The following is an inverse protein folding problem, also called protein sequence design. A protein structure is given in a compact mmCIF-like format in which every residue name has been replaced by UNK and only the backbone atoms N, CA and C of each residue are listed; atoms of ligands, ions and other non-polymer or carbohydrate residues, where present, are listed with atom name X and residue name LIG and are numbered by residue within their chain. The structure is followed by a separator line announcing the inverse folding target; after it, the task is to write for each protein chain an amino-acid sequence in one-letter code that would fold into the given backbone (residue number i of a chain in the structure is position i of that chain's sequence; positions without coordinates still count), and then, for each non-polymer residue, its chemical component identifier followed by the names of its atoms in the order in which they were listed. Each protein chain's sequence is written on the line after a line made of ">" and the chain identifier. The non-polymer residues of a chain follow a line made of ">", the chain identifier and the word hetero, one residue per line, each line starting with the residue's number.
data_IF_035232882498
#
_entry.id   IF_035232882498
#
_cell.length_a   1.000
_cell.length_b   1.000
_cell.length_c   1.000
_cell.angle_alpha   90.00
_cell.angle_beta   90.00
_cell.angle_gamma   90.00
#
_symmetry.space_group_name_H-M   'P 1'
#
loop_
_entity.id
_entity.type
_entity.pdbx_description
1 polymer ?
#
# COMPACT_ATOMS: atom_id res chain seq x y z
N UNK A 1 48.04 -40.03 10.97
CA UNK A 1 49.26 -39.30 10.86
C UNK A 1 49.37 -38.85 8.81
N UNK A 2 48.70 -37.35 8.54
CA UNK A 2 48.31 -36.78 8.67
C UNK A 2 47.12 -36.08 7.77
N UNK A 3 45.86 -35.19 8.67
CA UNK A 3 45.04 -34.52 7.61
C UNK A 3 45.87 -33.34 7.86
N UNK A 4 46.68 -32.66 6.77
CA UNK A 4 46.61 -31.46 6.36
C UNK A 4 45.49 -30.86 5.45
N UNK A 5 44.37 -30.10 6.04
CA UNK A 5 43.89 -29.10 5.32
C UNK A 5 44.69 -28.62 4.79
N UNK A 6 44.76 -28.04 3.25
CA UNK A 6 45.74 -27.19 2.39
C UNK A 6 44.56 -25.65 2.64
N UNK A 7 46.10 -24.30 2.97
CA UNK A 7 45.17 -23.39 2.90
C UNK A 7 44.58 -22.51 2.02
N UNK A 8 43.37 -22.21 2.66
CA UNK A 8 42.33 -21.41 1.87
C UNK A 8 42.99 -20.26 1.32
N UNK A 9 42.73 -20.40 -0.14
CA UNK A 9 43.19 -19.21 -0.48
C UNK A 9 43.00 -17.47 -0.39
N UNK A 10 43.91 -16.33 -0.18
CA UNK A 10 43.19 -15.60 0.43
C UNK A 10 42.37 -14.87 -0.23
N UNK A 11 42.26 -14.95 -1.40
CA UNK A 11 41.09 -14.35 -2.66
C UNK A 11 39.40 -14.81 -2.26
N UNK A 12 39.45 -16.26 -1.89
CA UNK A 12 38.35 -16.97 -1.37
C UNK A 12 37.35 -15.89 -0.17
N UNK A 13 38.67 -16.05 0.20
CA UNK A 13 38.44 -15.90 1.53
C UNK A 13 37.48 -13.86 1.78
N UNK A 14 38.03 -13.22 0.66
CA UNK A 14 37.53 -12.16 0.40
C UNK A 14 36.07 -11.91 -0.66
N UNK A 15 36.28 -13.20 -1.02
CA UNK A 15 34.44 -13.16 -1.83
C UNK A 15 33.55 -13.91 -0.63
N UNK A 16 34.04 -14.55 0.14
CA UNK A 16 33.19 -15.35 1.22
C UNK A 16 32.87 -13.78 2.22
N UNK A 17 33.71 -12.91 2.75
CA UNK A 17 33.17 -12.13 3.58
C UNK A 17 31.98 -11.00 2.51
N UNK A 18 33.13 -10.46 1.37
CA UNK A 18 32.04 -9.84 0.50
C UNK A 18 30.70 -9.78 0.50
N UNK A 19 30.24 -11.33 -0.38
CA UNK A 19 29.42 -12.06 -0.31
C UNK A 19 28.39 -12.08 0.94
N UNK A 20 28.93 -11.84 2.28
CA UNK A 20 28.21 -11.73 3.69
C UNK A 20 27.41 -10.43 3.78
N UNK A 21 28.85 -9.65 2.95
CA UNK A 21 28.72 -8.15 3.58
C UNK A 21 27.53 -7.71 2.88
N UNK A 22 27.04 -8.16 1.57
CA UNK A 22 26.25 -7.83 1.01
C UNK A 22 24.95 -8.25 1.45
N UNK A 23 24.74 -9.87 1.99
CA UNK A 23 23.67 -9.92 2.79
C UNK A 23 23.40 -9.20 3.94
N UNK A 24 23.99 -9.09 4.59
CA UNK A 24 23.91 -8.51 6.08
C UNK A 24 23.53 -6.58 5.48
N UNK A 25 23.88 -6.08 4.61
CA UNK A 25 23.96 -5.28 4.28
C UNK A 25 22.09 -4.68 3.78
N UNK A 26 21.85 -6.01 2.65
CA UNK A 26 20.79 -6.26 2.29
C UNK A 26 19.44 -7.11 3.63
N UNK A 27 19.46 -7.78 4.23
CA UNK A 27 19.29 -7.66 5.98
C UNK A 27 18.92 -6.66 6.61
N UNK A 28 19.89 -5.87 6.73
CA UNK A 28 19.90 -4.26 7.59
C UNK A 28 18.56 -3.13 7.12
N UNK A 29 18.90 -3.28 5.57
CA UNK A 29 18.29 -2.53 4.49
C UNK A 29 16.27 -2.88 4.34
N UNK A 30 16.70 -4.39 4.84
CA UNK A 30 15.01 -4.70 4.87
C UNK A 30 14.32 -4.37 6.32
N UNK A 31 15.76 -4.27 7.70
CA UNK A 31 14.89 -4.07 8.86
C UNK A 31 14.38 -2.07 8.72
N UNK A 32 15.20 -1.93 7.65
CA UNK A 32 14.94 -0.01 8.04
C UNK A 32 14.32 -0.08 7.11
N UNK A 33 13.75 -0.70 6.07
CA UNK A 33 12.97 -0.37 5.32
C UNK A 33 11.22 -0.97 5.91
N UNK A 34 11.63 -2.01 7.04
CA UNK A 34 10.29 -2.16 7.64
C UNK A 34 9.67 -0.75 8.91
N UNK A 35 10.55 -0.10 9.04
CA UNK A 35 10.86 1.26 9.60
C UNK A 35 9.86 2.39 8.91
N UNK A 36 10.02 2.51 8.00
CA UNK A 36 9.39 3.06 6.53
C UNK A 36 7.63 2.72 6.37
N UNK A 37 7.95 1.35 6.27
CA UNK A 37 6.38 0.76 6.28
C UNK A 37 5.37 0.98 7.63
N UNK A 38 6.26 0.64 9.00
CA UNK A 38 5.35 0.91 10.17
C UNK A 38 4.96 2.62 9.96
N UNK A 39 5.60 3.57 9.56
CA UNK A 39 4.58 4.97 9.46
C UNK A 39 3.42 4.73 8.56
N UNK A 40 3.84 4.56 7.42
CA UNK A 40 2.56 4.16 6.58
C UNK A 40 1.30 3.44 7.28
N UNK A 41 1.53 2.54 7.81
CA UNK A 41 0.37 1.60 8.78
C UNK A 41 0.04 2.23 9.91
N UNK A 42 0.90 2.34 11.20
CA UNK A 42 0.87 3.02 12.48
C UNK A 42 -0.42 4.32 11.99
N UNK A 43 -0.93 5.14 11.22
CA UNK A 43 -2.57 5.33 11.16
C UNK A 43 -3.41 4.34 11.23
N UNK A 44 -3.87 3.10 10.60
CA UNK A 44 -4.25 2.26 10.51
C UNK A 44 -4.05 1.54 11.60
N UNK A 45 -3.55 1.08 12.39
CA UNK A 45 -3.21 0.44 13.47
C UNK A 45 -3.43 1.15 14.50
N UNK A 46 -3.41 2.14 14.67
CA UNK A 46 -4.09 3.35 15.91
C UNK A 46 -5.49 3.59 15.99
N UNK A 47 -6.00 3.21 14.20
CA UNK A 47 -7.40 3.72 14.24
C UNK A 47 -8.55 2.11 14.48
N UNK A 48 -7.22 0.86 14.21
CA UNK A 48 -8.10 -0.28 14.64
C UNK A 48 -8.09 -0.63 16.29
N UNK A 49 -7.32 0.31 17.09
CA UNK A 49 -7.08 0.14 17.94
C UNK A 49 -8.21 0.73 19.01
N UNK A 50 -8.10 2.12 18.37
CA UNK A 50 -9.22 3.03 18.82
C UNK A 50 -10.79 2.07 18.94
N UNK A 51 -10.90 1.71 17.76
CA UNK A 51 -12.25 1.26 17.38
C UNK A 51 -12.84 -0.12 18.21
N UNK A 52 -11.41 -0.99 18.30
CA UNK A 52 -11.70 -1.71 19.47
C UNK A 52 -11.74 -0.88 21.31
N UNK A 53 -11.10 -0.23 21.62
CA UNK A 53 -11.53 0.60 22.72
C UNK A 53 -12.96 0.53 22.94
N UNK A 54 -13.51 1.56 21.26
CA UNK A 54 -14.82 1.98 21.71
C UNK A 54 -15.85 0.96 21.95
N UNK A 55 -15.78 -0.70 21.15
CA UNK A 55 -16.06 -1.22 20.95
C UNK A 55 -16.21 -2.27 22.34
N UNK A 56 -15.41 -2.06 23.53
CA UNK A 56 -15.53 -2.59 24.76
C UNK A 56 -16.22 -1.36 25.75
N UNK A 57 -15.98 -0.02 25.63
CA UNK A 57 -16.58 1.11 25.92
C UNK A 57 -18.16 0.67 26.01
N UNK A 58 -18.62 0.59 24.89
CA UNK A 58 -20.05 0.73 24.32
C UNK A 58 -20.37 -1.08 25.09
N UNK A 59 -19.89 -2.02 24.59
CA UNK A 59 -19.99 -3.40 25.30
C UNK A 59 -20.19 -2.97 27.07
N UNK A 60 -19.24 -1.91 27.96
CA UNK A 60 -19.40 -2.16 29.17
C UNK A 60 -20.87 -1.04 29.40
N UNK A 61 -21.18 0.05 28.61
CA UNK A 61 -22.42 0.93 28.89
C UNK A 61 -22.98 0.17 28.72
N UNK A 62 -23.05 -0.54 27.97
CA UNK A 62 -24.25 -1.38 27.43
C UNK A 62 -24.73 -2.63 29.10
N UNK A 63 -23.39 -3.16 29.43
CA UNK A 63 -23.62 -3.94 30.45
C UNK A 63 -24.31 -3.18 31.52
N UNK A 64 -24.27 -1.92 31.91
CA UNK A 64 -24.40 -1.01 32.51
C UNK A 64 -25.72 -0.01 32.76
N UNK A 65 -26.46 -0.06 31.68
CA UNK A 65 -27.78 0.45 31.27
C UNK A 65 -28.43 -1.23 31.49
N UNK A 66 -27.93 -2.03 30.96
CA UNK A 66 -29.13 -3.29 30.93
C UNK A 66 -29.70 -3.83 32.64
N UNK A 67 -28.37 -3.82 32.96
CA UNK A 67 -28.31 -4.20 34.98
C UNK A 67 -29.46 -2.82 35.41
N UNK A 68 -29.81 -1.58 35.14
CA UNK A 68 -30.72 -0.38 35.05
C UNK A 68 -32.06 -0.79 34.86
N UNK A 69 -32.28 -1.67 33.96
CA UNK A 69 -32.96 -2.38 32.95
C UNK A 69 -34.32 -3.46 34.05
N UNK A 70 -32.70 -4.00 34.61
CA UNK A 70 -33.08 -5.53 35.41
C UNK A 70 -32.65 -6.27 34.43
N UNK A 71 -32.22 -6.68 33.42
CA UNK A 71 -31.47 -7.49 32.95
C UNK A 71 -29.86 -7.80 33.14
N UNK A 72 -30.14 -8.76 33.76
CA UNK A 72 -28.36 -9.56 33.71
C UNK A 72 -27.66 -10.36 32.47
N UNK A 73 -27.02 -9.64 31.69
CA UNK A 73 -25.89 -10.35 30.28
C UNK A 73 -24.62 -10.59 30.84
N UNK A 74 -24.24 -11.58 30.20
CA UNK A 74 -22.51 -11.75 29.95
C UNK A 74 -21.81 -10.64 29.48
N UNK A 75 -20.50 -10.37 30.07
CA UNK A 75 -19.65 -9.95 28.88
C UNK A 75 -19.88 -9.65 27.87
N UNK A 76 -19.28 -10.71 27.06
CA UNK A 76 -19.80 -11.55 25.58
C UNK A 76 -21.11 -10.76 25.31
N UNK A 77 -22.15 -10.68 25.54
CA UNK A 77 -23.07 -10.30 25.04
C UNK A 77 -23.33 -8.74 24.92
N UNK A 78 -22.59 -7.87 25.82
CA UNK A 78 -22.08 -6.72 25.48
C UNK A 78 -21.43 -5.92 24.85
N UNK A 79 -20.32 -7.18 23.94
CA UNK A 79 -19.67 -7.02 23.33
C UNK A 79 -20.30 -7.66 22.00
N UNK A 80 -21.08 -8.59 21.70
CA UNK A 80 -22.39 -8.84 20.65
C UNK A 80 -23.23 -8.46 20.07
N UNK A 81 -23.41 -6.64 21.33
CA UNK A 81 -25.21 -6.13 20.82
C UNK A 81 -24.08 -4.69 20.39
N UNK A 82 -22.45 -4.77 20.95
CA UNK A 82 -21.94 -3.46 20.50
C UNK A 82 -21.77 -3.66 19.10
N UNK A 83 -20.69 -4.56 18.71
CA UNK A 83 -20.71 -4.89 17.75
C UNK A 83 -21.96 -4.96 16.25
N UNK A 84 -23.38 -5.54 16.70
CA UNK A 84 -24.17 -5.74 16.23
C UNK A 84 -25.11 -4.66 15.60
N UNK A 85 -25.53 -3.71 16.14
CA UNK A 85 -25.45 -2.41 16.40
C UNK A 85 -24.72 -1.68 16.00
N UNK A 86 -23.60 -1.41 15.89
CA UNK A 86 -22.58 -0.10 15.24
C UNK A 86 -22.03 -0.48 13.51
N UNK A 87 -22.49 -2.39 13.63
CA UNK A 87 -22.43 -2.74 12.24
C UNK A 87 -23.59 -2.62 10.95
N UNK A 88 -24.56 -1.94 11.69
CA UNK A 88 -25.79 -1.79 11.35
C UNK A 88 -26.73 -3.28 11.08
N UNK A 89 -26.50 -4.65 11.46
CA UNK A 89 -26.81 -5.75 11.61
C UNK A 89 -28.24 -5.72 11.70
N UNK A 90 -28.03 -4.84 13.62
CA UNK A 90 -29.30 -5.23 14.33
C UNK A 90 -30.22 -5.97 14.80
N UNK A 91 -29.80 -7.51 15.29
CA UNK A 91 -30.36 -8.45 15.37
C UNK A 91 -31.68 -8.29 15.81
N UNK A 92 -31.86 -7.32 16.87
CA UNK A 92 -33.02 -7.22 17.40
C UNK A 92 -33.29 -8.05 18.58
N UNK A 93 -32.73 -8.76 19.09
CA UNK A 93 -32.45 -10.19 19.78
C UNK A 93 -32.63 -9.70 21.21
N UNK A 94 -31.30 -8.25 21.09
CA UNK A 94 -31.14 -7.42 22.51
C UNK A 94 -31.56 -6.39 22.42
N UNK A 95 -32.37 -5.78 23.30
CA UNK A 95 -32.68 -4.26 22.73
C UNK A 95 -33.18 -3.71 24.14
N UNK A 96 -33.43 -2.12 24.51
CA UNK A 96 -33.32 -1.59 25.49
C UNK A 96 -35.25 -1.10 25.54
N UNK A 97 -35.55 -1.40 26.65
CA UNK A 97 -36.98 -0.66 27.02
C UNK A 97 -36.73 0.54 27.31
N UNK A 98 -35.87 1.36 28.04
CA UNK A 98 -36.28 2.71 28.24
C UNK A 98 -36.00 3.66 27.20
N UNK A 99 -36.18 4.66 27.44
CA UNK A 99 -36.08 6.27 25.88
C UNK A 99 -34.29 6.26 26.23
N UNK A 100 -33.79 6.23 27.41
CA UNK A 100 -32.36 6.48 27.57
C UNK A 100 -31.58 5.20 27.10
N UNK A 101 -32.15 4.07 27.33
CA UNK A 101 -30.87 3.36 26.25
C UNK A 101 -31.57 3.09 25.13
N UNK A 102 -32.58 3.32 24.61
CA UNK A 102 -32.73 3.72 22.81
C UNK A 102 -32.10 4.86 22.57
N UNK A 103 -31.80 6.10 23.03
CA UNK A 103 -31.39 7.55 23.02
C UNK A 103 -29.51 6.79 22.61
N UNK A 104 -29.14 5.96 23.80
CA UNK A 104 -27.99 5.45 23.46
C UNK A 104 -27.59 4.62 22.35
N UNK A 105 -28.58 3.45 22.24
CA UNK A 105 -28.70 3.21 20.89
C UNK A 105 -28.50 3.69 19.63
N UNK A 106 -29.22 4.91 19.48
CA UNK A 106 -29.45 5.34 18.60
C UNK A 106 -27.76 6.25 18.32
N UNK A 107 -27.19 6.65 19.63
CA UNK A 107 -26.06 6.99 19.28
C UNK A 107 -24.81 6.11 18.93
N UNK A 108 -24.42 5.25 19.48
CA UNK A 108 -23.94 3.73 18.96
C UNK A 108 -24.17 3.25 17.52
N UNK A 109 -25.55 3.22 17.45
CA UNK A 109 -25.60 3.14 15.54
C UNK A 109 -25.09 4.34 14.58
N UNK A 110 -25.03 5.22 15.31
CA UNK A 110 -24.82 6.56 14.65
C UNK A 110 -23.07 6.39 14.14
N UNK A 111 -22.36 6.87 15.70
CA UNK A 111 -21.11 6.42 15.45
C UNK A 111 -20.63 5.24 14.94
N UNK A 112 -21.56 4.03 14.98
CA UNK A 112 -20.59 2.80 14.50
C UNK A 112 -20.66 2.99 12.75
N UNK A 113 -22.39 3.78 12.27
CA UNK A 113 -22.51 3.85 10.53
C UNK A 113 -20.47 4.53 10.26
N UNK A 114 -20.75 6.23 11.48
CA UNK A 114 -19.52 6.77 10.70
C UNK A 114 -17.90 5.99 10.30
N UNK A 115 -18.00 5.37 12.12
CA UNK A 115 -16.27 4.55 12.12
C UNK A 115 -16.52 3.48 10.91
N UNK A 116 -17.32 2.17 11.15
CA UNK A 116 -17.04 1.33 10.39
C UNK A 116 -17.32 1.56 8.77
N UNK A 117 -18.74 2.53 8.54
CA UNK A 117 -19.09 2.53 7.19
C UNK A 117 -18.22 3.33 6.12
N UNK A 118 -17.49 4.49 6.97
CA UNK A 118 -17.10 5.85 6.51
C UNK A 118 -15.60 5.63 6.64
N UNK A 119 -15.22 5.71 7.93
CA UNK A 119 -13.93 5.98 7.80
C UNK A 119 -12.79 4.47 7.92
N UNK A 120 -13.46 3.96 7.99
CA UNK A 120 -12.97 2.77 8.09
C UNK A 120 -12.41 2.06 6.15
N UNK A 121 -13.51 1.77 5.73
CA UNK A 121 -13.51 1.84 3.97
C UNK A 121 -12.21 2.81 3.15
N UNK A 122 -12.40 4.55 3.78
CA UNK A 122 -11.60 5.29 3.32
C UNK A 122 -10.04 4.72 3.70
N UNK A 123 -9.93 4.79 5.13
CA UNK A 123 -8.81 4.01 5.60
C UNK A 123 -8.24 2.81 4.54
N UNK A 124 -8.74 1.86 4.23
CA UNK A 124 -8.44 0.89 3.69
C UNK A 124 -7.95 1.15 2.29
N UNK A 125 -8.94 1.94 1.32
CA UNK A 125 -8.62 2.95 0.18
C UNK A 125 -7.36 3.26 0.26
N UNK A 126 -6.95 4.56 1.24
CA UNK A 126 -6.10 5.17 1.06
C UNK A 126 -4.51 3.96 1.08
N UNK A 127 -4.68 2.78 2.30
CA UNK A 127 -3.68 2.45 2.32
C UNK A 127 -3.12 1.02 1.74
N UNK A 128 -4.15 0.91 0.63
CA UNK A 128 -4.20 -0.42 -0.46
C UNK A 128 -3.69 0.73 -1.42
N UNK A 129 -4.69 0.95 -2.07
CA UNK A 129 -4.97 1.56 -3.62
C UNK A 129 -3.63 2.69 -3.41
N UNK A 130 -3.35 3.40 -2.75
CA UNK A 130 -2.11 4.46 -2.68
C UNK A 130 -1.47 3.89 -2.97
N UNK A 131 -0.59 3.34 -2.38
CA UNK A 131 0.67 2.15 -3.05
C UNK A 131 0.41 1.46 -3.96
N UNK A 132 -1.02 1.16 -4.11
CA UNK A 132 -0.79 0.23 -5.49
C UNK A 132 -1.34 1.55 -6.81
N UNK A 133 -1.61 2.31 -6.78
CA UNK A 133 -1.35 3.40 -7.60
C UNK A 133 -0.04 3.74 -8.05
N UNK A 134 0.86 4.15 -6.49
CA UNK A 134 2.29 4.49 -6.57
C UNK A 134 3.19 3.38 -7.61
N UNK A 135 2.85 2.15 -7.25
CA UNK A 135 3.63 1.47 -7.68
C UNK A 135 3.28 1.56 -9.34
N UNK A 136 2.16 1.43 -9.66
CA UNK A 136 1.62 1.15 -11.16
C UNK A 136 2.41 2.40 -12.15
N UNK A 137 2.49 3.86 -11.30
CA UNK A 137 3.31 4.91 -11.83
C UNK A 137 3.90 4.65 -12.21
N UNK A 138 5.05 4.65 -10.77
CA UNK A 138 6.88 4.11 -10.34
C UNK A 138 7.17 2.81 -11.80
N UNK A 139 6.49 1.98 -12.21
CA UNK A 139 6.57 0.65 -13.00
C UNK A 139 6.73 1.50 -14.18
N UNK A 140 5.47 2.48 -15.03
CA UNK A 140 5.60 2.62 -16.29
C UNK A 140 6.38 3.70 -16.46
N UNK A 141 7.03 4.73 -15.16
CA UNK A 141 8.20 5.27 -15.40
C UNK A 141 9.35 4.87 -15.28
N UNK A 142 9.48 4.23 -15.12
CA UNK A 142 10.70 3.58 -14.77
C UNK A 142 11.13 2.86 -16.31
N UNK A 143 10.41 1.99 -16.89
CA UNK A 143 10.31 1.29 -18.16
C UNK A 143 10.66 2.58 -19.32
N UNK A 144 10.19 3.62 -19.21
CA UNK A 144 10.32 4.74 -20.01
C UNK A 144 11.19 5.39 -19.80
N UNK A 145 12.36 4.98 -19.04
CA UNK A 145 13.50 5.21 -18.48
C UNK A 145 14.77 4.30 -18.82
N UNK A 146 14.32 2.98 -19.40
CA UNK A 146 15.54 2.12 -19.74
C UNK A 146 15.47 2.03 -21.15
N UNK A 147 16.75 2.06 -21.72
CA UNK A 147 16.72 1.64 -23.12
C UNK A 147 17.51 0.16 -22.51
N UNK A 148 16.87 -0.92 -23.57
CA UNK A 148 17.82 -1.97 -23.91
C UNK A 148 19.25 -2.14 -23.59
N UNK A 149 19.93 -2.62 -23.03
CA UNK A 149 21.61 -2.56 -23.80
C UNK A 149 21.94 -3.34 -24.67
N UNK A 150 21.50 -3.78 -25.17
CA UNK A 150 21.31 -4.23 -27.02
C UNK A 150 21.44 -3.37 -28.10
N UNK A 151 20.86 -2.20 -27.61
CA UNK A 151 20.96 -1.19 -29.10
C UNK A 151 22.13 -0.72 -29.02
N UNK A 152 22.44 -0.87 -30.32
CA UNK A 152 23.17 -0.21 -31.28
C UNK A 152 22.79 0.28 -32.67
N UNK A 153 23.42 1.73 -33.23
CA UNK A 153 22.60 2.06 -34.00
C UNK A 153 21.58 3.33 -33.85
N UNK A 154 21.37 2.84 -32.55
CA UNK A 154 19.74 3.77 -32.88
C UNK A 154 19.74 5.58 -33.00
N UNK A 155 18.51 5.80 -33.16
CA UNK A 155 18.84 7.60 -32.96
C UNK A 155 17.78 7.99 -31.74
N UNK A 156 18.40 8.66 -31.03
CA UNK A 156 17.78 9.90 -30.21
C UNK A 156 17.36 10.96 -30.58
N UNK A 157 15.76 11.54 -30.62
CA UNK A 157 15.47 12.72 -31.00
C UNK A 157 14.90 13.33 -29.78
N UNK A 158 15.58 14.76 -29.27
CA UNK A 158 15.95 15.19 -28.52
C UNK A 158 14.75 16.55 -28.34
N UNK A 159 13.80 16.77 -29.40
CA UNK A 159 13.26 17.54 -29.70
C UNK A 159 11.79 17.40 -30.34
N UNK A 160 10.51 17.13 -29.54
CA UNK A 160 9.48 16.67 -29.99
C UNK A 160 8.21 17.96 -31.16
N UNK A 161 8.85 18.12 -32.13
CA UNK A 161 8.67 19.53 -33.12
C UNK A 161 7.71 18.58 -34.23
N UNK A 162 7.00 19.32 -35.13
CA UNK A 162 6.89 18.62 -36.69
C UNK A 162 7.86 18.19 -37.34
N UNK A 163 8.96 18.34 -37.18
CA UNK A 163 10.45 17.92 -38.24
C UNK A 163 10.44 16.36 -37.25
N UNK A 164 10.31 16.55 -36.11
CA UNK A 164 10.71 15.44 -35.35
C UNK A 164 9.91 13.95 -35.82
N UNK A 165 8.68 14.89 -35.99
CA UNK A 165 7.60 13.34 -36.13
C UNK A 165 8.24 12.72 -37.47
N UNK A 166 8.28 14.40 -38.45
CA UNK A 166 8.31 13.56 -39.99
C UNK A 166 9.82 12.33 -40.30
N UNK A 167 10.75 13.06 -39.02
CA UNK A 167 12.29 12.49 -39.35
C UNK A 167 11.66 10.94 -38.59
N UNK A 168 10.87 10.51 -37.51
CA UNK A 168 10.76 9.22 -36.57
C UNK A 168 10.20 8.54 -37.42
N UNK A 169 9.07 8.83 -38.60
CA UNK A 169 8.40 8.09 -39.21
C UNK A 169 9.13 7.43 -40.63
N UNK A 170 10.36 8.26 -41.11
CA UNK A 170 11.45 7.77 -42.20
C UNK A 170 12.11 6.85 -42.29
N UNK A 171 12.46 7.45 -40.28
CA UNK A 171 13.55 6.35 -39.75
C UNK A 171 12.76 4.88 -39.72
N UNK A 172 11.43 4.78 -39.19
CA UNK A 172 10.32 3.81 -38.72
C UNK A 172 10.74 2.78 -40.38
N UNK A 173 10.72 3.66 -41.38
CA UNK A 173 10.76 2.77 -42.99
C UNK A 173 11.76 2.72 -42.91
N UNK A 174 13.28 3.06 -42.78
CA UNK A 174 14.38 2.57 -42.99
C UNK A 174 15.09 1.44 -41.87
N UNK A 175 13.65 0.99 -40.90
CA UNK A 175 13.68 0.18 -40.16
C UNK A 175 15.29 0.47 -39.41
N UNK A 176 15.81 2.11 -38.71
CA UNK A 176 15.67 2.00 -37.98
C UNK A 176 15.40 2.70 -36.67
N UNK A 177 15.92 1.90 -35.00
CA UNK A 177 15.38 2.42 -34.34
C UNK A 177 15.50 4.04 -33.65
N UNK A 178 14.48 4.45 -33.72
CA UNK A 178 14.56 5.94 -33.22
C UNK A 178 13.88 6.32 -31.71
N UNK A 179 14.15 6.94 -30.78
CA UNK A 179 13.74 7.08 -29.39
C UNK A 179 13.36 8.58 -29.27
N UNK A 180 12.28 9.16 -28.84
CA UNK A 180 12.16 10.75 -28.68
C UNK A 180 12.10 10.62 -27.50
N UNK A 181 13.07 11.19 -26.67
CA UNK A 181 13.56 12.18 -25.20
C UNK A 181 11.77 13.52 -25.39
N UNK A 182 11.44 12.96 -24.02
CA UNK A 182 9.98 13.81 -23.57
C UNK A 182 10.76 14.14 -22.27
N UNK A 183 10.79 15.42 -21.54
CA UNK A 183 10.63 15.90 -20.60
C UNK A 183 9.54 15.59 -19.35
N UNK A 184 8.18 15.77 -20.03
CA UNK A 184 6.94 16.16 -19.75
C UNK A 184 6.16 14.35 -19.16
N UNK A 185 6.80 13.73 -17.85
CA UNK A 185 6.05 12.31 -17.48
C UNK A 185 4.29 11.91 -18.43
N UNK A 186 3.72 13.22 -18.00
CA UNK A 186 2.74 13.10 -18.66
C UNK A 186 2.09 13.05 -20.19
N UNK A 187 2.93 13.69 -21.02
CA UNK A 187 3.00 13.97 -22.46
C UNK A 187 4.14 12.43 -22.97
N UNK A 188 5.26 11.56 -22.71
CA UNK A 188 5.86 10.78 -22.72
C UNK A 188 5.04 9.60 -22.08
N UNK A 189 4.03 9.45 -21.37
CA UNK A 189 3.00 8.44 -21.43
C UNK A 189 2.18 8.65 -22.52
N UNK A 190 1.41 9.41 -23.37
CA UNK A 190 0.49 9.32 -24.14
C UNK A 190 1.22 9.17 -25.11
N UNK A 191 2.90 9.48 -25.67
CA UNK A 191 3.03 8.96 -26.66
C UNK A 191 3.48 7.63 -26.73
N UNK A 192 3.68 6.95 -26.04
CA UNK A 192 4.35 5.41 -25.22
C UNK A 192 2.61 4.88 -25.46
N UNK A 193 1.72 5.37 -24.86
CA UNK A 193 0.10 4.69 -25.23
C UNK A 193 -0.03 4.76 -26.84
N UNK A 194 0.12 5.67 -27.73
CA UNK A 194 0.47 6.20 -29.23
C UNK A 194 0.97 5.01 -30.12
N UNK A 195 1.86 4.21 -29.19
CA UNK A 195 2.80 3.34 -30.04
C UNK A 195 4.50 3.99 -30.18
N UNK A 196 4.54 5.13 -29.96
CA UNK A 196 5.82 5.88 -30.02
C UNK A 196 6.83 5.58 -29.33
N UNK A 197 8.06 5.29 -29.54
CA UNK A 197 9.50 4.73 -28.86
C UNK A 197 10.00 6.20 -28.37
N UNK A 198 9.71 6.23 -27.01
CA UNK A 198 9.72 7.35 -26.28
C UNK A 198 10.39 7.51 -24.35
N UNK A 199 11.23 8.15 -24.28
CA UNK A 199 12.01 8.24 -23.17
C UNK A 199 12.06 9.15 -22.04
N UNK A 200 11.99 9.03 -21.04
CA UNK A 200 11.34 10.47 -20.12
C UNK A 200 13.08 10.83 -19.84
N UNK A 201 13.63 11.87 -19.98
CA UNK A 201 14.83 12.33 -20.37
C UNK A 201 14.71 14.15 -20.03
#
# INVERSE_FOLDING_TARGET
>A
MNLVRPGMEPWLLRLEVYRKMKTIASYLAYIASIGKLRHRYTPFLTYVLALVGIILLYGWLFHVLMAWEGQEHSWFTGIYWALTVMSTLGFGDITFTTDLGRAFSSVVLITGVLLLLVILPFLFIRLVYGPWLELQSRRRLKMLRSVPSDLSGHVIICANDPIALGLTERLRVANIPAFVIEPDPIAASRMHDEGRPVLIG
#
